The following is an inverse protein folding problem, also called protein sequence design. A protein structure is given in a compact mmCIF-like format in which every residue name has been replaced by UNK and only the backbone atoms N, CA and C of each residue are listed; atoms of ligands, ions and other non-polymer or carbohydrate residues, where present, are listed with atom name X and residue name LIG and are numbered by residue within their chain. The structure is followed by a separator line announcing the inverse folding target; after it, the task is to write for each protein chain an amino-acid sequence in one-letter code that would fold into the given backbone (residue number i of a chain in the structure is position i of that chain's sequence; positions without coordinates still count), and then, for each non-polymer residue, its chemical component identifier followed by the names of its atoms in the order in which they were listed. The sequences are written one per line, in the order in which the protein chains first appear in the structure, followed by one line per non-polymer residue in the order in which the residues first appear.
data_IF_623154894495
#
_entry.id   IF_623154894495
#
_cell.length_a   1.000
_cell.length_b   1.000
_cell.length_c   1.000
_cell.angle_alpha   90.00
_cell.angle_beta   90.00
_cell.angle_gamma   90.00
#
_symmetry.space_group_name_H-M   'P 1'
#
loop_
_entity.id
_entity.type
_entity.pdbx_description
1 polymer ?
2 non-polymer ?
#
# COMPACT_ATOMS: atom_id res chain seq x y z
N UNK A 1 8.64 -4.83 0.76
CA UNK A 1 7.46 -5.04 1.63
C UNK A 1 7.00 -3.74 2.28
N UNK A 2 7.98 -2.99 2.84
CA UNK A 2 7.71 -1.72 3.51
C UNK A 2 7.59 -0.57 2.48
N UNK A 3 6.79 0.53 2.76
CA UNK A 3 6.63 1.68 1.81
C UNK A 3 5.85 1.27 0.57
N UNK A 4 5.21 2.27 0.00
CA UNK A 4 4.42 2.13 -1.20
C UNK A 4 5.25 2.03 -2.46
N UNK A 5 4.77 1.17 -3.38
CA UNK A 5 5.44 0.87 -4.65
C UNK A 5 5.04 1.75 -5.86
N UNK A 6 3.87 2.40 -5.79
CA UNK A 6 3.41 3.19 -6.97
C UNK A 6 2.95 4.60 -6.60
N UNK A 7 2.70 4.86 -5.33
CA UNK A 7 2.26 6.17 -4.90
C UNK A 7 2.99 6.63 -3.63
N UNK A 8 3.52 7.87 -3.66
CA UNK A 8 4.28 8.53 -2.57
C UNK A 8 3.69 8.41 -1.13
N UNK A 9 2.91 7.36 -0.85
CA UNK A 9 2.36 7.13 0.45
C UNK A 9 3.29 6.08 1.11
N UNK A 10 4.25 6.51 1.99
CA UNK A 10 5.19 5.55 2.62
C UNK A 10 5.17 5.69 4.14
N UNK A 11 4.75 4.63 4.77
CA UNK A 11 4.52 4.61 6.19
C UNK A 11 5.56 3.78 6.92
N UNK A 12 5.21 2.53 7.27
CA UNK A 12 6.11 1.63 7.99
C UNK A 12 5.45 0.26 8.19
N UNK A 13 4.16 0.17 7.79
CA UNK A 13 3.43 -1.08 7.92
C UNK A 13 3.28 -1.69 6.55
N UNK A 14 3.90 -2.86 6.37
CA UNK A 14 3.89 -3.55 5.09
C UNK A 14 2.58 -4.32 4.87
N UNK A 15 2.05 -4.94 5.92
CA UNK A 15 0.82 -5.68 5.81
C UNK A 15 -1.05 -4.00 6.20
N UNK A 16 -0.80 -2.79 6.73
CA UNK A 16 -1.49 -1.57 6.32
C UNK A 16 -1.24 -1.26 4.83
N UNK A 17 -0.02 -1.53 4.35
CA UNK A 17 0.32 -1.30 2.95
C UNK A 17 -0.22 -2.43 2.05
N UNK A 18 -0.23 -3.67 2.55
CA UNK A 18 -0.76 -4.80 1.78
C UNK A 18 -2.21 -4.52 1.38
N UNK A 19 -3.06 -4.29 2.39
CA UNK A 19 -4.44 -3.99 2.15
C UNK A 19 -4.48 -1.50 1.59
N UNK A 20 -3.33 -0.82 1.79
CA UNK A 20 -2.90 0.29 0.95
C UNK A 20 -2.79 -0.06 -0.53
N UNK A 21 -2.24 -1.21 -0.82
CA UNK A 21 -2.05 -1.64 -2.18
C UNK A 21 -3.14 -2.61 -2.64
N UNK A 22 -3.92 -3.12 -1.69
CA UNK A 22 -5.03 -3.96 -1.99
C UNK A 22 -6.69 -1.99 -2.07
N UNK A 23 -5.78 -0.98 -1.97
CA UNK A 23 -6.06 0.35 -2.51
C UNK A 23 -5.44 0.51 -3.89
N UNK A 24 -4.17 0.11 -4.02
CA UNK A 24 -3.50 0.15 -5.34
C UNK A 24 -4.21 -0.78 -6.28
N UNK A 25 -4.75 -1.77 -5.65
CA UNK A 25 -5.56 -2.79 -6.25
C UNK A 25 -8.11 -2.93 -6.06
N UNK A 26 -9.17 -2.61 -5.31
CA UNK A 26 -10.54 -2.69 -5.80
C UNK A 26 -11.23 -1.34 -5.72
N UNK A 27 -11.88 -0.95 -6.83
CA UNK A 27 -12.59 0.33 -6.91
C UNK A 27 -14.00 0.13 -7.46
N UNK A 28 -14.96 0.84 -6.88
CA UNK A 28 -16.37 0.76 -7.30
C UNK A 28 -16.92 2.15 -7.59
N UNK A 29 -17.25 2.38 -8.85
X LIG B 1 0.50 3.84 -2.59
#
# INVERSE_FOLDING_TARGET
KYXCPECPKXFLRSXHLSXHIXTHXNKKX
ZN ZN
#
